data_IF_659804141503
#
_entry.id   IF_659804141503
#
_cell.length_a   1.000
_cell.length_b   1.000
_cell.length_c   1.000
_cell.angle_alpha   90.00
_cell.angle_beta   90.00
_cell.angle_gamma   90.00
#
_symmetry.space_group_name_H-M   'P 1'
#
loop_
_entity.id
_entity.type
_entity.pdbx_description
1 polymer ?
#
# COMPACT_ATOMS: atom_id res chain seq x y z
N UNK A 1 19.48 -25.89 -9.69
CA UNK A 1 18.87 -25.00 -10.43
C UNK A 1 17.87 -24.02 -9.44
N UNK A 2 17.73 -22.85 -10.03
CA UNK A 2 17.65 -21.88 -9.53
C UNK A 2 16.82 -21.12 -8.59
N UNK A 3 16.97 -21.21 -7.69
CA UNK A 3 16.56 -20.52 -5.91
C UNK A 3 16.41 -19.26 -6.28
N UNK A 4 15.97 -18.36 -7.65
CA UNK A 4 15.64 -17.13 -7.73
C UNK A 4 14.72 -16.60 -6.34
N UNK A 5 15.48 -15.71 -5.55
CA UNK A 5 14.82 -15.34 -4.21
C UNK A 5 13.79 -14.61 -5.12
N UNK A 6 12.51 -15.53 -4.42
CA UNK A 6 11.19 -14.71 -5.08
C UNK A 6 10.97 -13.40 -4.04
N UNK A 7 11.16 -12.45 -4.60
CA UNK A 7 11.49 -11.00 -4.19
C UNK A 7 9.76 -10.60 -3.52
N UNK A 8 9.46 -11.16 -2.17
CA UNK A 8 8.51 -10.60 -1.87
C UNK A 8 7.54 -9.44 -2.04
N UNK A 9 6.57 -9.55 -2.66
CA UNK A 9 5.71 -8.03 -2.96
C UNK A 9 5.62 -6.85 -1.90
N UNK A 10 6.59 -6.02 -2.61
CA UNK A 10 7.03 -4.79 -1.78
C UNK A 10 6.59 -3.68 -1.95
N UNK A 11 5.77 -2.71 -1.61
CA UNK A 11 5.67 -1.13 -2.47
C UNK A 11 7.05 -0.83 -2.96
N UNK A 12 7.49 0.30 -3.77
CA UNK A 12 8.53 1.04 -3.52
C UNK A 12 8.75 2.34 -2.62
N UNK A 13 9.96 3.14 -2.47
CA UNK A 13 9.95 4.09 -1.80
C UNK A 13 9.05 5.33 -2.43
N UNK A 14 8.64 5.06 -3.53
CA UNK A 14 7.97 6.23 -3.73
C UNK A 14 6.44 6.79 -3.40
N UNK A 15 6.44 8.01 -2.64
CA UNK A 15 5.68 7.74 -1.69
C UNK A 15 4.09 8.77 -2.80
N UNK A 16 3.46 7.65 -3.03
CA UNK A 16 2.17 8.09 -3.90
C UNK A 16 1.30 7.06 -3.09
N UNK A 17 -0.33 7.11 -3.82
CA UNK A 17 -1.81 6.66 -3.19
C UNK A 17 -1.53 4.76 -3.67
N UNK A 18 -0.87 4.53 -4.79
CA UNK A 18 -0.30 3.26 -4.86
C UNK A 18 0.06 2.29 -3.82
N UNK A 19 1.28 3.12 -3.54
CA UNK A 19 2.32 2.39 -2.29
C UNK A 19 1.51 2.45 -0.96
N UNK A 20 1.18 3.75 -0.44
CA UNK A 20 -0.27 3.97 0.67
C UNK A 20 -0.87 2.40 0.66
N UNK A 21 -1.45 2.40 -0.86
CA UNK A 21 -2.30 1.42 -0.65
C UNK A 21 -1.91 -0.29 -0.42
N UNK A 22 -0.76 -0.76 -1.14
CA UNK A 22 -0.15 -1.45 -1.06
C UNK A 22 0.28 -2.14 0.47
N UNK A 23 1.06 -0.68 1.20
CA UNK A 23 1.19 -0.82 2.49
C UNK A 23 0.03 -1.45 3.29
N UNK A 24 -0.86 -0.62 2.88
CA UNK A 24 -2.25 -0.96 3.68
C UNK A 24 -2.46 -2.58 3.55
N UNK A 25 -2.43 -2.95 2.39
CA UNK A 25 -3.34 -3.84 1.55
C UNK A 25 -2.20 -5.10 2.33
N UNK A 26 -1.14 -4.89 2.78
CA UNK A 26 -0.13 -5.72 3.07
C UNK A 26 -0.48 -5.99 4.59
N UNK A 27 -0.64 -5.04 5.51
CA UNK A 27 -0.32 -5.05 6.79
C UNK A 27 -2.01 -5.54 6.82
N UNK A 28 -3.11 -5.17 6.57
CA UNK A 28 -4.26 -5.66 7.06
C UNK A 28 -5.09 -6.70 6.38
N UNK A 29 -5.03 -6.92 5.21
CA UNK A 29 -5.52 -8.21 4.26
C UNK A 29 -5.21 -9.40 4.25
N UNK A 30 -3.56 -9.01 3.21
CA UNK A 30 -2.87 -10.31 3.67
C UNK A 30 -1.28 -9.93 3.23
N UNK A 31 -0.64 -10.32 4.14
CA UNK A 31 0.92 -9.96 4.27
C UNK A 31 1.81 -10.80 3.43
N UNK A 32 1.21 -11.59 2.86
CA UNK A 32 2.27 -12.67 1.79
C UNK A 32 1.22 -12.49 0.69
N UNK A 33 0.79 -11.65 -0.02
CA UNK A 33 -0.23 -11.51 -1.43
C UNK A 33 0.73 -10.59 -2.26
N UNK A 34 0.45 -11.24 -3.32
CA UNK A 34 0.83 -11.48 -4.74
C UNK A 34 0.89 -9.61 -5.44
N UNK A 35 1.69 -9.52 -6.53
CA UNK A 35 1.35 -8.49 -7.10
C UNK A 35 -0.15 -8.90 -7.46
N UNK A 36 -0.20 -9.62 -8.39
CA UNK A 36 -1.90 -9.95 -8.67
C UNK A 36 -2.88 -9.65 -8.24
N UNK A 37 -2.63 -10.46 -6.66
CA UNK A 37 -3.68 -10.26 -6.23
C UNK A 37 -4.46 -9.07 -5.63
N UNK A 38 -3.32 -7.67 -4.94
CA UNK A 38 -3.14 -6.64 -5.25
C UNK A 38 -4.10 -5.57 -6.50
N UNK A 39 -3.43 -6.32 -7.74
CA UNK A 39 -3.50 -5.45 -8.64
C UNK A 39 -4.75 -5.83 -9.01
N UNK A 40 -5.63 -7.20 -8.75
CA UNK A 40 -6.85 -7.12 -8.74
C UNK A 40 -7.90 -6.79 -7.81
N UNK A 41 -7.19 -6.49 -6.97
CA UNK A 41 -8.39 -5.40 -5.59
C UNK A 41 -8.10 -4.12 -5.90
N UNK A 42 -6.83 -3.41 -6.47
CA UNK A 42 -6.69 -2.22 -6.42
C UNK A 42 -7.85 -1.48 -7.77
N UNK A 43 -7.61 -2.47 -8.83
CA UNK A 43 -8.44 -2.27 -9.99
C UNK A 43 -9.76 -2.54 -9.94
N UNK A 44 -10.41 -3.55 -9.34
CA UNK A 44 -11.72 -4.22 -8.93
C UNK A 44 -12.67 -4.01 -7.85
N UNK A 45 -12.03 -3.75 -6.92
CA UNK A 45 -12.61 -3.32 -5.65
C UNK A 45 -12.39 -2.15 -5.20
N UNK A 46 -11.51 -1.50 -5.45
CA UNK A 46 -11.46 0.26 -5.30
C UNK A 46 -12.19 0.85 -5.98
N UNK A 47 -12.99 1.65 -5.28
CA UNK A 47 -14.06 2.80 -5.98
C UNK A 47 -13.52 4.20 -6.43
N UNK A 48 -13.62 5.05 -7.10
CA UNK A 48 -12.80 6.28 -7.57
C UNK A 48 -12.88 6.76 -6.43
N UNK A 49 -13.99 7.49 -5.93
CA UNK A 49 -14.06 7.63 -4.07
C UNK A 49 -12.28 7.31 -2.87
N UNK A 50 -12.23 6.17 -3.15
CA UNK A 50 -11.30 5.44 -2.36
C UNK A 50 -10.07 5.36 -2.73
N UNK A 51 -9.68 5.63 -4.17
CA UNK A 51 -8.59 5.79 -4.39
C UNK A 51 -8.40 7.24 -4.73
N UNK A 52 -9.19 8.39 -4.53
CA UNK A 52 -9.02 9.66 -4.28
C UNK A 52 -8.75 10.00 -2.74
N UNK A 53 -9.05 9.14 -1.58
CA UNK A 53 -8.88 9.46 -0.27
C UNK A 53 -7.49 9.18 0.01
N UNK A 54 -7.29 7.86 -0.47
CA UNK A 54 -5.50 6.98 -0.99
C UNK A 54 -4.63 8.72 -1.07
N UNK A 55 -5.35 8.89 -2.18
CA UNK A 55 -4.64 9.99 -2.75
C UNK A 55 -4.45 11.03 -1.76
N UNK A 56 -5.09 11.64 -1.03
CA UNK A 56 -5.37 12.83 -0.58
C UNK A 56 -4.78 12.28 1.15
N UNK A 57 -4.46 11.46 1.21
CA UNK A 57 -3.86 11.11 2.34
C UNK A 57 -2.62 10.59 2.33
N UNK A 58 -2.44 10.05 0.84
CA UNK A 58 -0.54 10.41 0.46
C UNK A 58 -0.06 11.26 0.22
N UNK A 59 -0.62 12.80 -0.31
CA UNK A 59 -0.40 13.90 -0.23
C UNK A 59 -0.56 14.47 1.04
N UNK A 60 -1.57 14.42 2.11
CA UNK A 60 -0.64 14.84 3.22
C UNK A 60 0.15 14.18 4.02
N UNK A 61 -0.20 13.06 4.04
CA UNK A 61 1.60 12.28 4.75
C UNK A 61 3.02 12.61 4.45
N UNK A 62 3.25 13.11 2.88
CA UNK A 62 4.17 14.15 2.47
C UNK A 62 4.30 15.29 3.02
N UNK A 63 3.20 15.75 3.32
CA UNK A 63 3.19 17.41 3.32
C UNK A 63 3.43 17.23 4.70
N UNK A 64 3.09 16.51 5.84
CA UNK A 64 3.11 16.62 7.13
C UNK A 64 4.73 16.30 7.60
N UNK A 65 5.16 15.37 6.21
CA UNK A 65 6.84 14.57 6.56
C UNK A 65 6.32 13.38 7.48
N UNK A 66 4.47 12.92 7.75
CA UNK A 66 4.64 12.11 8.71
C UNK A 66 4.28 10.28 7.98
N UNK A 67 4.78 10.47 6.68
CA UNK A 67 5.08 9.14 5.76
C UNK A 67 5.17 8.11 7.09
N UNK A 68 6.90 8.31 7.29
CA UNK A 68 7.65 7.16 7.95
C UNK A 68 6.79 6.47 8.78
N UNK A 69 5.69 7.67 9.85
CA UNK A 69 5.33 7.49 11.24
C UNK A 69 4.07 6.74 10.99
N UNK A 70 3.44 6.87 9.49
CA UNK A 70 1.75 6.22 9.16
C UNK A 70 2.25 5.07 8.46
N UNK A 71 3.59 4.58 8.34
CA UNK A 71 3.88 3.09 7.77
C UNK A 71 4.18 2.47 8.86
N UNK A 72 5.00 3.03 9.92
CA UNK A 72 4.64 2.13 10.82
C UNK A 72 3.71 1.96 12.48
N UNK A 73 2.47 3.12 12.47
CA UNK A 73 1.41 3.36 13.19
C UNK A 73 0.18 2.59 13.02
N UNK A 74 -0.08 2.40 11.17
CA UNK A 74 -1.01 2.27 10.78
C UNK A 74 -1.59 1.07 10.88
N UNK A 75 -1.18 0.07 11.93
CA UNK A 75 -1.84 -1.03 12.21
C UNK A 75 -2.71 -0.82 13.20
N UNK A 76 -3.23 0.50 13.94
CA UNK A 76 -4.49 0.61 14.16
C UNK A 76 -5.21 1.39 13.08
N UNK A 77 -6.78 0.91 12.42
CA UNK A 77 -7.78 2.19 12.10
C UNK A 77 -8.65 1.74 13.21
N UNK A 78 -9.03 2.71 14.03
CA UNK A 78 -10.44 3.16 14.88
C UNK A 78 -11.69 3.53 14.03
#
# INVERSE_FOLDING_TARGET
MEDASKKKFQPSGTKNRCNLCILRWLKHVNPNSKKEQFCFYYDKTLTATQHEEYNKEAKQLVQDNAWVKAVIENGNLH
#
